data_IF_726431797360
#
_entry.id   IF_726431797360
#
_cell.length_a   1.000
_cell.length_b   1.000
_cell.length_c   1.000
_cell.angle_alpha   90.00
_cell.angle_beta   90.00
_cell.angle_gamma   90.00
#
_symmetry.space_group_name_H-M   'P 1'
#
loop_
_entity.id
_entity.type
_entity.pdbx_description
1 polymer ?
#
# COMPACT_ATOMS: atom_id res chain seq x y z
N UNK A 1 -1.51 -4.98 8.14
CA UNK A 1 -1.22 -3.31 7.53
C UNK A 1 -1.67 -3.61 6.28
N UNK A 2 -2.15 -2.84 5.56
CA UNK A 2 -1.58 -2.87 4.07
C UNK A 2 -0.90 -2.87 3.22
N UNK A 3 -0.68 -3.15 1.84
CA UNK A 3 0.18 -3.48 0.77
C UNK A 3 1.03 -2.13 0.91
N UNK A 4 0.40 -1.22 0.77
CA UNK A 4 0.84 0.31 0.79
C UNK A 4 1.24 1.12 1.70
N UNK A 5 1.29 0.67 2.70
CA UNK A 5 1.40 1.24 4.21
C UNK A 5 3.27 1.30 4.30
N UNK A 6 3.96 0.40 4.36
CA UNK A 6 5.05 0.55 3.94
C UNK A 6 5.80 0.86 3.21
N UNK A 7 5.59 0.81 1.62
CA UNK A 7 6.04 1.46 0.87
C UNK A 7 5.84 2.72 0.87
N UNK A 8 4.79 3.43 1.08
CA UNK A 8 4.91 5.01 1.61
C UNK A 8 5.47 5.33 2.24
N UNK A 9 5.47 4.54 3.66
CA UNK A 9 6.81 5.29 4.83
C UNK A 9 8.51 5.24 4.59
N UNK A 10 8.79 4.35 3.73
CA UNK A 10 9.82 4.09 2.93
C UNK A 10 10.39 5.46 2.57
N UNK A 11 9.09 5.84 1.36
CA UNK A 11 9.58 6.46 0.21
C UNK A 11 9.76 8.15 1.23
N UNK A 12 8.85 8.02 2.13
CA UNK A 12 8.83 9.26 3.05
C UNK A 12 9.98 9.78 3.76
N UNK A 13 10.61 8.39 4.54
CA UNK A 13 11.90 8.72 4.54
C UNK A 13 13.06 8.96 3.72
N UNK A 14 12.93 8.28 3.24
CA UNK A 14 13.96 8.59 1.78
C UNK A 14 13.90 10.06 1.32
N UNK A 15 12.50 10.38 0.52
CA UNK A 15 12.58 12.11 0.46
C UNK A 15 12.21 12.63 1.42
N UNK A 16 12.56 13.16 2.13
CA UNK A 16 13.01 13.98 3.58
C UNK A 16 13.76 15.28 3.26
N UNK A 17 13.71 15.21 1.69
CA UNK A 17 13.69 16.85 1.28
C UNK A 17 12.53 17.83 1.48
N UNK A 18 13.39 18.88 1.17
CA UNK A 18 12.30 19.85 1.74
C UNK A 18 10.81 19.92 1.15
N UNK A 19 9.95 19.76 2.29
CA UNK A 19 8.51 19.16 1.95
C UNK A 19 7.90 20.80 1.62
N UNK A 20 6.89 20.67 0.44
CA UNK A 20 6.11 21.86 0.17
C UNK A 20 5.42 23.17 1.51
N UNK A 21 5.94 23.83 1.45
CA UNK A 21 5.45 24.88 2.40
C UNK A 21 3.92 25.19 2.35
N UNK A 22 3.47 25.16 0.97
CA UNK A 22 1.83 25.33 0.27
C UNK A 22 1.09 24.30 -0.16
N UNK A 23 0.01 24.58 0.35
CA UNK A 23 -1.02 23.23 0.68
C UNK A 23 -1.04 22.77 -0.65
N UNK A 24 -0.88 23.68 -2.13
CA UNK A 24 -1.06 22.72 -3.34
C UNK A 24 0.46 21.81 -3.53
N UNK A 25 1.66 22.46 -3.10
CA UNK A 25 2.43 21.52 -3.17
C UNK A 25 2.45 20.57 -2.46
N UNK A 26 1.80 20.31 -1.39
CA UNK A 26 2.06 19.32 -0.37
C UNK A 26 0.97 17.92 -1.09
N UNK A 27 0.16 18.35 -1.76
CA UNK A 27 -0.86 17.43 -2.11
C UNK A 27 0.01 16.75 -3.70
N UNK A 28 0.63 17.84 -4.47
CA UNK A 28 1.19 17.05 -5.20
C UNK A 28 2.12 16.23 -4.85
N UNK A 29 2.95 16.40 -3.87
CA UNK A 29 3.86 15.77 -3.60
C UNK A 29 3.56 14.47 -2.65
N UNK A 30 2.35 14.35 -1.95
CA UNK A 30 1.44 13.32 -1.41
C UNK A 30 1.29 12.58 -2.94
N UNK A 31 1.07 12.42 -3.98
CA UNK A 31 0.44 11.71 -5.35
C UNK A 31 1.95 11.70 -5.46
N UNK A 32 2.92 12.11 -6.08
CA UNK A 32 4.28 11.41 -6.63
C UNK A 32 4.26 10.39 -6.03
N UNK A 33 4.90 10.99 -4.18
CA UNK A 33 4.78 9.69 -3.26
C UNK A 33 4.47 8.00 -3.58
N UNK A 34 2.75 8.37 -3.77
CA UNK A 34 2.01 7.74 -3.51
C UNK A 34 2.70 6.63 -4.87
N UNK A 35 2.44 7.06 -6.09
CA UNK A 35 2.35 6.21 -7.60
C UNK A 35 3.77 5.61 -6.98
N UNK A 36 4.94 6.46 -6.50
CA UNK A 36 6.34 5.85 -6.79
C UNK A 36 6.32 4.49 -5.58
N UNK A 37 5.34 5.03 -4.18
CA UNK A 37 5.67 3.59 -3.51
C UNK A 37 4.69 2.58 -4.12
N UNK A 38 3.74 2.61 -5.20
CA UNK A 38 2.15 1.96 -5.55
C UNK A 38 3.53 1.34 -7.11
N UNK A 39 4.44 1.69 -7.36
CA UNK A 39 5.32 1.11 -8.56
C UNK A 39 6.04 0.26 -7.75
N UNK A 40 6.78 0.07 -6.87
CA UNK A 40 7.48 -0.37 -5.81
C UNK A 40 7.01 -1.42 -5.36
N UNK A 41 5.83 -1.97 -5.05
CA UNK A 41 4.65 -3.03 -4.53
C UNK A 41 4.57 -4.15 -5.59
N UNK A 42 5.03 -5.12 -5.26
CA UNK A 42 4.96 -6.46 -6.77
C UNK A 42 3.38 -6.77 -6.10
N UNK A 43 3.04 -7.51 -7.39
CA UNK A 43 2.03 -8.42 -7.60
C UNK A 43 1.64 -9.40 -6.65
N UNK A 44 2.72 -10.10 -6.32
CA UNK A 44 2.71 -11.23 -5.14
C UNK A 44 2.44 -10.29 -3.53
N UNK A 45 2.53 -9.98 -3.61
CA UNK A 45 2.09 -8.60 -2.11
C UNK A 45 0.78 -8.15 -2.22
N UNK A 46 0.55 -7.62 -3.43
CA UNK A 46 -1.25 -7.47 -3.85
C UNK A 46 -1.94 -8.51 -2.96
N UNK A 47 -1.84 -9.57 -3.97
CA UNK A 47 -2.53 -10.65 -3.87
C UNK A 47 -2.30 -11.31 -2.63
N UNK A 48 -1.09 -11.47 -1.61
CA UNK A 48 -1.13 -11.83 -0.13
C UNK A 48 -1.83 -11.10 0.75
N UNK A 49 -2.19 -9.76 0.20
CA UNK A 49 -3.01 -9.10 1.26
C UNK A 49 -4.42 -9.29 1.10
N UNK A 50 -5.28 -9.78 0.13
CA UNK A 50 -6.64 -10.32 0.15
C UNK A 50 -6.61 -11.73 0.63
N UNK A 51 -5.60 -12.74 1.01
CA UNK A 51 -5.58 -13.95 1.26
C UNK A 51 -6.64 -14.15 3.11
N UNK A 52 -6.59 -12.85 3.32
CA UNK A 52 -7.28 -12.98 4.56
C UNK A 52 -8.52 -12.27 4.61
N UNK A 53 -8.49 -11.62 3.17
CA UNK A 53 -9.87 -10.87 2.96
C UNK A 53 -11.24 -11.75 2.01
N UNK A 54 -10.53 -12.94 1.42
CA UNK A 54 -11.96 -14.15 1.39
C UNK A 54 -12.21 -14.54 2.22
N UNK A 55 -13.14 -14.49 2.33
CA UNK A 55 -13.64 -15.50 3.82
C UNK A 55 -13.03 -16.88 3.25
N UNK A 56 -12.43 -17.74 3.86
CA UNK A 56 -12.33 -18.93 3.94
C UNK A 56 -13.58 -20.07 3.14
N UNK A 57 -13.86 -20.64 1.84
CA UNK A 57 -14.83 -20.97 1.56
C UNK A 57 -14.96 -22.25 2.24
N UNK A 58 -16.06 -22.31 2.94
CA UNK A 58 -16.68 -22.89 3.52
C UNK A 58 -15.87 -24.92 4.32
N UNK A 59 -15.28 -24.48 4.99
CA UNK A 59 -15.60 -25.86 5.91
C UNK A 59 -16.61 -26.56 6.67
N UNK A 60 -17.31 -26.77 5.39
CA UNK A 60 -18.49 -27.48 5.51
C UNK A 60 -18.75 -28.29 3.93
N UNK A 61 -18.04 -28.97 3.99
CA UNK A 61 -17.69 -30.00 3.77
C UNK A 61 -17.56 -31.40 3.93
N UNK A 62 -17.18 -31.30 5.14
CA UNK A 62 -16.89 -32.38 5.93
C UNK A 62 -18.46 -33.11 7.21
N UNK A 63 -19.44 -33.28 6.56
CA UNK A 63 -21.00 -33.39 6.68
C UNK A 63 -21.32 -34.65 5.31
N UNK A 64 -20.60 -35.43 4.63
CA UNK A 64 -20.59 -36.29 3.78
C UNK A 64 -20.49 -37.53 4.54
#
# INVERSE_FOLDING_TARGET
MGPLKLPLRNTWIQQQGLSPKKAKGKRVDIIKRTIVAWNRISEKTVRKSFVNVFPRQFEAIEFM
#
